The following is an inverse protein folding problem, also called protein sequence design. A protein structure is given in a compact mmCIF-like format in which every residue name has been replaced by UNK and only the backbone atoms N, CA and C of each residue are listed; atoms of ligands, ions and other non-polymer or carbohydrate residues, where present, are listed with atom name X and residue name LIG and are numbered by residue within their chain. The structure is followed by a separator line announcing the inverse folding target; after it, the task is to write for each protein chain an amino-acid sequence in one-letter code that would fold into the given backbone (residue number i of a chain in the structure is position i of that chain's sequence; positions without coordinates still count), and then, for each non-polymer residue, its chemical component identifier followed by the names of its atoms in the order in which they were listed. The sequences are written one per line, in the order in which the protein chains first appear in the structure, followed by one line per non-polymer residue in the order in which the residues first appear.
data_IF_266330867137
#
_entry.id   IF_266330867137
#
_cell.length_a   1.000
_cell.length_b   1.000
_cell.length_c   1.000
_cell.angle_alpha   90.00
_cell.angle_beta   90.00
_cell.angle_gamma   90.00
#
_symmetry.space_group_name_H-M   'P 1'
#
loop_
_entity.id
_entity.type
_entity.pdbx_description
1 polymer ?
#
# COMPACT_ATOMS: atom_id res chain seq x y z
N UNK A 1 1.71 10.25 13.06
CA UNK A 1 1.44 8.87 12.25
C UNK A 1 2.22 8.32 12.09
N UNK A 2 1.81 6.73 12.10
CA UNK A 2 3.03 5.96 12.17
C UNK A 2 2.49 4.56 11.01
N UNK A 3 3.50 4.47 9.91
CA UNK A 3 3.43 3.21 9.05
C UNK A 3 4.42 1.88 9.84
N UNK A 4 3.61 1.07 9.53
CA UNK A 4 4.09 -0.57 9.86
C UNK A 4 3.61 -1.46 8.61
N UNK A 5 5.03 -1.91 8.18
CA UNK A 5 4.90 -3.05 6.95
C UNK A 5 4.10 -4.23 7.64
N UNK A 6 2.97 -4.85 7.06
CA UNK A 6 2.50 -6.01 7.26
C UNK A 6 3.08 -7.48 6.33
N UNK A 7 3.18 -6.87 4.83
CA UNK A 7 3.61 -7.55 3.84
C UNK A 7 4.23 -6.74 2.52
N UNK A 8 5.09 -6.80 1.96
CA UNK A 8 5.84 -6.58 1.10
C UNK A 8 6.23 -7.45 -0.13
N UNK A 9 5.81 -8.41 -0.73
CA UNK A 9 6.73 -9.02 -1.23
C UNK A 9 5.14 -9.14 -2.99
N UNK A 10 5.60 -9.11 -3.77
CA UNK A 10 4.88 -8.74 -5.43
C UNK A 10 4.65 -9.61 -5.50
N UNK A 11 3.35 -9.77 -6.14
CA UNK A 11 2.59 -11.18 -6.69
C UNK A 11 2.38 -12.19 -5.92
N UNK A 12 2.66 -12.65 -4.71
CA UNK A 12 2.79 -13.69 -4.41
C UNK A 12 3.67 -13.46 -3.11
N UNK A 13 2.96 -14.10 -1.79
CA UNK A 13 3.90 -13.89 -0.83
C UNK A 13 5.07 -15.08 -0.69
N UNK A 14 5.60 -15.04 0.17
CA UNK A 14 7.03 -15.54 0.05
C UNK A 14 6.51 -16.50 1.62
N UNK A 15 6.89 -17.79 1.49
CA UNK A 15 7.19 -18.58 2.87
C UNK A 15 6.67 -18.08 3.95
N UNK A 16 5.98 -17.70 5.07
CA UNK A 16 5.67 -17.14 6.19
C UNK A 16 5.96 -15.87 6.16
N UNK A 17 5.92 -14.92 4.41
CA UNK A 17 5.63 -13.96 4.71
C UNK A 17 4.06 -13.36 4.32
N UNK A 18 3.88 -11.66 3.16
CA UNK A 18 2.62 -11.45 3.59
C UNK A 18 2.93 -10.53 1.73
N UNK A 19 1.75 -10.48 0.78
CA UNK A 19 1.64 -9.58 -0.35
C UNK A 19 1.41 -8.36 0.31
N UNK A 20 1.26 -7.07 -0.44
CA UNK A 20 1.18 -6.14 -0.24
C UNK A 20 -0.13 -5.62 0.81
N UNK A 21 0.51 -4.80 1.81
CA UNK A 21 -0.54 -4.20 3.16
C UNK A 21 0.59 -3.51 4.12
N UNK A 22 -0.14 -2.41 4.40
CA UNK A 22 0.60 -1.84 4.91
C UNK A 22 -0.56 -0.49 6.00
N UNK A 23 -0.09 -1.08 7.26
CA UNK A 23 -0.95 -0.52 8.58
C UNK A 23 -0.15 0.95 8.34
N UNK A 24 -0.87 1.90 8.41
CA UNK A 24 -0.99 3.65 8.86
C UNK A 24 -2.06 3.81 10.28
N UNK A 25 -1.42 3.85 11.36
CA UNK A 25 -1.99 4.36 12.25
C UNK A 25 -1.54 6.03 13.18
N UNK A 26 -2.87 6.91 13.47
CA UNK A 26 -2.39 8.57 13.63
C UNK A 26 -4.51 8.62 14.76
N UNK A 27 -4.12 9.40 15.60
CA UNK A 27 -4.71 9.36 16.80
C UNK A 27 -6.03 8.42 16.89
N UNK A 28 -5.64 7.14 17.49
CA UNK A 28 -6.25 5.71 17.12
C UNK A 28 -7.17 5.60 16.58
N UNK A 29 -7.16 5.97 14.92
CA UNK A 29 -7.15 5.52 13.55
C UNK A 29 -6.49 4.42 13.13
N UNK A 30 -6.83 3.13 12.69
CA UNK A 30 -6.45 2.32 11.88
C UNK A 30 -7.09 1.85 10.28
N UNK A 31 -6.09 2.63 9.62
CA UNK A 31 -6.01 2.10 8.21
C UNK A 31 -5.29 1.48 7.24
N UNK A 32 -5.67 0.39 7.10
CA UNK A 32 -5.13 -0.72 5.76
C UNK A 32 -5.00 -0.14 4.92
N UNK A 33 -3.75 -0.10 4.32
CA UNK A 33 -3.38 0.44 2.75
C UNK A 33 -3.04 -1.16 2.25
N UNK A 34 -4.10 -1.57 1.37
CA UNK A 34 -4.18 -2.85 0.59
C UNK A 34 -3.78 -4.21 1.47
N UNK A 35 -4.57 -5.37 0.78
CA UNK A 35 -5.08 -6.40 1.70
C UNK A 35 -4.73 -7.64 1.17
N UNK A 36 -3.41 -7.83 0.64
CA UNK A 36 -3.12 -9.17 -0.41
C UNK A 36 -2.78 -10.19 0.52
N UNK A 37 -2.16 -11.67 0.04
CA UNK A 37 -2.29 -12.89 0.59
C UNK A 37 -1.13 -13.15 1.99
N UNK A 38 -1.92 -13.16 3.35
CA UNK A 38 -1.13 -13.30 4.42
C UNK A 38 -1.45 -12.01 5.17
N UNK A 39 -1.83 -11.28 4.83
CA UNK A 39 -1.85 -9.43 5.23
C UNK A 39 -2.84 -10.07 6.89
N UNK A 40 -3.79 -10.54 6.49
CA UNK A 40 -4.94 -10.86 7.74
C UNK A 40 -3.85 -11.20 8.38
N UNK A 41 -3.31 -12.89 8.48
CA UNK A 41 -2.93 -13.44 9.59
C UNK A 41 -1.62 -12.62 10.19
N UNK A 42 -0.72 -11.69 9.53
CA UNK A 42 0.66 -11.32 9.79
C UNK A 42 -0.17 -9.81 11.00
N UNK A 43 -1.18 -9.25 10.27
CA UNK A 43 -1.78 -8.08 11.11
C UNK A 43 -2.34 -8.06 12.11
N UNK A 44 -2.74 -9.63 12.33
CA UNK A 44 -2.72 -9.75 14.18
C UNK A 44 -1.97 -10.33 15.34
N UNK A 45 -0.47 -9.78 14.91
CA UNK A 45 0.32 -9.54 15.46
C UNK A 45 0.58 -8.11 16.25
N UNK A 46 -0.57 -7.11 15.75
CA UNK A 46 -0.45 -5.74 15.88
C UNK A 46 -1.83 -5.32 16.71
N UNK A 47 -2.69 -5.65 16.14
CA UNK A 47 -4.42 -5.57 16.20
C UNK A 47 -5.40 -5.95 15.90
N UNK A 48 -6.24 -6.70 16.16
CA UNK A 48 -7.68 -7.45 15.93
C UNK A 48 -8.20 -7.15 14.78
N UNK A 49 -8.66 -7.86 14.09
CA UNK A 49 -9.52 -7.79 12.82
C UNK A 49 -10.82 -6.53 12.90
N UNK A 50 -11.35 -6.47 14.65
CA UNK A 50 -12.11 -5.50 14.91
C UNK A 50 -12.08 -4.25 14.79
N UNK A 51 -10.33 -4.16 15.10
CA UNK A 51 -10.36 -2.64 15.40
C UNK A 51 -9.95 -2.18 14.13
N UNK A 52 -9.77 -2.66 13.18
CA UNK A 52 -9.76 -2.14 12.31
C UNK A 52 -10.64 -0.99 12.03
N UNK A 53 -10.48 0.43 11.49
CA UNK A 53 -11.66 1.70 11.04
C UNK A 53 -11.82 1.88 9.69
N UNK A 54 -10.94 1.18 8.52
CA UNK A 54 -10.88 1.54 7.25
C UNK A 54 -9.68 0.60 6.27
N UNK A 55 -10.29 -0.15 5.69
CA UNK A 55 -9.36 -0.29 4.46
C UNK A 55 -9.18 0.27 2.90
N UNK A 56 -8.37 0.86 2.21
CA UNK A 56 -7.84 1.41 1.13
C UNK A 56 -7.64 0.32 0.13
N UNK A 57 -7.88 0.46 -0.98
CA UNK A 57 -7.40 -0.83 -1.47
C UNK A 57 -7.25 0.17 -3.27
N UNK A 58 -5.71 -0.23 -3.64
CA UNK A 58 -4.74 0.62 -5.29
C UNK A 58 -5.22 0.17 -5.85
N UNK A 59 -5.84 -1.32 -6.37
CA UNK A 59 -5.68 -1.97 -7.47
C UNK A 59 -6.48 -2.84 -7.03
N UNK A 60 -6.88 -4.27 -7.88
CA UNK A 60 -7.69 -5.47 -7.90
C UNK A 60 -7.08 -6.49 -8.46
N UNK A 61 -5.87 -6.62 -8.36
CA UNK A 61 -4.66 -7.91 -8.48
C UNK A 61 -4.55 -8.52 -7.37
N UNK A 62 -4.48 -10.12 -7.04
CA UNK A 62 -4.52 -11.07 -6.43
C UNK A 62 -4.08 -10.67 -4.93
N UNK A 63 -2.76 -9.80 -5.23
CA UNK A 63 -1.50 -9.79 -4.24
C UNK A 63 -1.34 -8.63 -3.41
N UNK A 64 -2.91 -7.84 -3.68
CA UNK A 64 -3.31 -6.92 -2.95
C UNK A 64 -4.83 -6.83 -2.73
N UNK A 65 -5.68 -7.96 -3.10
CA UNK A 65 -6.60 -8.31 -2.50
C UNK A 65 -7.27 -9.37 -1.91
N UNK A 66 -6.47 -10.32 -2.01
CA UNK A 66 -6.92 -11.85 -1.79
C UNK A 66 -7.64 -11.87 -0.18
N UNK A 67 -6.60 -11.22 0.85
CA UNK A 67 -7.41 -11.42 2.51
C UNK A 67 -8.79 -10.86 2.83
N UNK A 68 -9.44 -10.11 1.64
CA UNK A 68 -10.33 -9.17 2.25
C UNK A 68 -11.70 -10.03 2.48
N UNK A 69 -12.13 -11.60 1.34
CA UNK A 69 -12.58 -12.09 1.76
C UNK A 69 -13.04 -13.05 3.66
N UNK A 70 -11.25 -13.71 3.41
CA UNK A 70 -11.04 -13.83 4.86
C UNK A 70 -10.76 -12.46 5.87
N UNK A 71 -11.20 -11.57 5.83
CA UNK A 71 -11.09 -10.07 6.61
C UNK A 71 -12.46 -10.24 6.89
N UNK A 72 -13.24 -10.21 5.92
CA UNK A 72 -15.07 -9.78 6.12
C UNK A 72 -15.55 -11.40 7.25
N UNK A 73 -14.79 -12.73 6.95
CA UNK A 73 -15.22 -13.74 7.46
C UNK A 73 -15.27 -13.64 9.01
N UNK A 74 -13.52 -13.21 9.18
CA UNK A 74 -13.32 -13.19 10.35
C UNK A 74 -14.11 -12.05 10.99
N UNK A 75 -14.47 -10.71 10.65
CA UNK A 75 -14.79 -9.91 11.53
C UNK A 75 -16.61 -10.42 11.40
N UNK A 76 -16.97 -10.79 10.63
CA UNK A 76 -18.47 -11.65 10.98
C UNK A 76 -18.54 -12.50 12.22
N UNK A 77 -17.01 -13.51 12.11
CA UNK A 77 -17.10 -14.07 13.45
C UNK A 77 -16.79 -13.28 14.61
N UNK A 78 -15.83 -12.32 14.79
CA UNK A 78 -16.09 -11.53 15.88
C UNK A 78 -17.30 -11.10 16.25
N UNK A 79 -18.51 -10.81 15.31
CA UNK A 79 -19.20 -10.11 15.76
C UNK A 79 -20.66 -11.36 16.09
N UNK A 80 -20.48 -12.42 15.93
CA UNK A 80 -21.01 -13.59 16.59
C UNK A 80 -20.81 -14.10 17.95
N UNK A 81 -19.65 -13.27 18.24
CA UNK A 81 -18.63 -14.09 19.44
C UNK A 81 -18.86 -12.31 20.46
N UNK A 82 -20.29 -12.06 19.98
CA UNK A 82 -20.69 -10.30 20.76
C UNK A 82 -19.46 -9.36 20.76
N UNK A 83 -18.43 -9.00 20.37
CA UNK A 83 -17.83 -8.26 20.08
C UNK A 83 -18.34 -7.16 18.83
N UNK A 84 -18.31 -6.00 19.70
CA UNK A 84 -18.39 -4.81 18.66
C UNK A 84 -17.80 -4.66 17.15
N UNK A 85 -18.11 -4.93 16.34
CA UNK A 85 -17.62 -4.46 14.83
C UNK A 85 -18.49 -3.14 13.86
N UNK A 86 -17.69 -2.42 14.12
CA UNK A 86 -18.80 -1.31 12.80
C UNK A 86 -18.96 -1.72 11.97
N UNK A 87 -19.79 -1.48 11.18
CA UNK A 87 -19.11 -1.48 9.09
C UNK A 87 -18.15 -0.88 8.96
N UNK A 88 -16.99 -1.33 8.26
CA UNK A 88 -15.79 -1.39 8.32
C UNK A 88 -15.95 -0.86 6.13
N UNK A 89 -15.66 0.48 5.84
CA UNK A 89 -15.58 0.99 4.58
C UNK A 89 -14.38 0.60 4.06
N UNK A 90 -14.59 -0.25 2.82
CA UNK A 90 -13.52 -0.53 2.17
C UNK A 90 -13.56 0.36 0.58
N UNK A 91 -12.63 1.38 0.90
CA UNK A 91 -12.58 2.35 -0.05
C UNK A 91 -11.80 1.66 -1.92
N UNK A 92 -12.33 2.08 -2.78
CA UNK A 92 -11.95 1.76 -3.86
C UNK A 92 -12.00 2.38 -4.99
N UNK A 93 -11.85 2.03 -6.55
CA UNK A 93 -11.96 2.80 -7.58
C UNK A 93 -13.33 1.98 -8.13
N UNK A 94 -14.28 2.13 -8.96
CA UNK A 94 -15.78 1.63 -9.07
C UNK A 94 -15.47 1.39 -11.34
N UNK A 95 -14.03 1.41 -11.38
CA UNK A 95 -13.60 0.90 -13.02
C UNK A 95 -13.82 -0.60 -13.15
N UNK A 96 -13.80 -1.05 -11.91
CA UNK A 96 -14.22 -2.97 -12.37
C UNK A 96 -14.40 -2.98 -10.76
N UNK A 97 -16.06 -2.90 -11.59
CA UNK A 97 -17.70 -3.32 -11.08
C UNK A 97 -17.71 -4.62 -10.47
N UNK A 98 -17.06 -5.21 -11.24
CA UNK A 98 -17.16 -7.13 -10.46
C UNK A 98 -16.49 -7.32 -9.28
N UNK A 99 -15.13 -6.34 -9.14
CA UNK A 99 -14.14 -6.59 -8.00
C UNK A 99 -14.19 -5.81 -6.89
N UNK A 100 -14.59 -4.81 -7.40
CA UNK A 100 -15.67 -3.76 -6.14
C UNK A 100 -16.92 -3.80 -5.40
N UNK A 101 -17.60 -4.58 -6.34
CA UNK A 101 -18.81 -5.01 -5.67
C UNK A 101 -18.35 -6.63 -4.63
N UNK A 102 -17.67 -6.95 -4.66
CA UNK A 102 -16.93 -7.96 -3.77
C UNK A 102 -16.35 -7.07 -2.16
N UNK A 103 -16.24 -6.20 -2.11
CA UNK A 103 -16.22 -4.98 -1.09
C UNK A 103 -17.04 -4.81 0.63
N UNK A 104 -18.44 -5.03 -0.21
CA UNK A 104 -19.74 -5.16 0.39
C UNK A 104 -20.29 -6.92 0.75
N UNK A 105 -20.35 -6.77 2.27
CA UNK A 105 -20.30 -8.19 2.36
C UNK A 105 -21.06 -7.78 3.77
N UNK A 106 -22.85 -8.16 3.88
CA UNK A 106 -23.77 -8.20 4.93
C UNK A 106 -23.59 -6.44 5.61
N UNK A 107 -23.73 -6.35 6.71
CA UNK A 107 -23.29 -5.20 7.40
C UNK A 107 -21.81 -5.38 8.14
N UNK A 108 -20.91 -5.85 7.35
CA UNK A 108 -20.02 -6.49 8.43
C UNK A 108 -18.83 -5.89 7.37
N UNK A 109 -19.16 -5.43 6.03
CA UNK A 109 -18.08 -4.48 5.16
C UNK A 109 -18.83 -3.91 3.99
N UNK A 110 -18.47 -2.48 3.53
CA UNK A 110 -18.97 -1.77 2.61
C UNK A 110 -18.07 -1.06 1.68
N UNK A 111 -18.49 -1.41 0.72
CA UNK A 111 -17.43 -1.12 -0.57
C UNK A 111 -17.74 0.34 -0.33
N UNK A 112 -16.78 1.59 -0.38
CA UNK A 112 -17.06 2.88 -1.11
C UNK A 112 -15.87 3.21 -1.95
N UNK A 113 -16.98 3.89 -2.64
CA UNK A 113 -16.27 4.78 -4.42
C UNK A 113 -15.55 5.56 -3.62
N UNK A 114 -14.15 5.81 -4.09
CA UNK A 114 -13.62 6.83 -4.44
C UNK A 114 -13.52 7.75 -5.58
N UNK A 115 -13.64 9.17 -5.60
CA UNK A 115 -13.48 10.06 -7.18
C UNK A 115 -12.10 10.08 -6.75
N UNK A 116 -10.87 9.60 -7.81
CA UNK A 116 -9.62 9.99 -8.03
C UNK A 116 -9.31 11.60 -8.44
N UNK A 117 -10.22 12.13 -8.58
CA UNK A 117 -10.18 13.92 -8.92
C UNK A 117 -10.72 14.52 -7.60
N UNK A 118 -11.01 14.08 -6.73
CA UNK A 118 -11.19 14.31 -5.41
C UNK A 118 -10.26 13.94 -4.54
N UNK A 119 -10.07 14.95 -2.76
CA UNK A 119 -9.89 14.33 -1.54
C UNK A 119 -10.89 13.79 -1.02
N UNK A 120 -10.08 12.47 -0.98
CA UNK A 120 -10.68 11.36 0.51
C UNK A 120 -10.24 11.81 1.87
N UNK A 121 -11.37 12.13 2.40
CA UNK A 121 -11.47 12.12 4.39
C UNK A 121 -11.76 10.31 4.74
N UNK A 122 -10.11 10.02 5.00
CA UNK A 122 -10.68 8.86 5.82
C UNK A 122 -10.04 9.04 7.17
N UNK A 123 -11.34 9.07 8.26
CA UNK A 123 -10.63 9.36 9.65
C UNK A 123 -9.92 10.64 9.82
N UNK A 124 -8.64 10.49 10.41
CA UNK A 124 -7.60 11.76 9.84
C UNK A 124 -7.00 11.61 9.11
N UNK A 125 -7.15 11.26 8.14
CA UNK A 125 -6.16 11.22 6.33
C UNK A 125 -6.76 11.70 5.61
N UNK A 126 -6.13 12.73 4.82
CA UNK A 126 -6.90 13.48 3.97
C UNK A 126 -5.96 12.22 2.84
N UNK A 127 -6.66 11.99 1.57
CA UNK A 127 -5.83 10.63 0.70
C UNK A 127 -5.94 11.78 -0.77
N UNK A 128 -5.00 11.83 -1.81
CA UNK A 128 -5.41 12.66 -2.96
C UNK A 128 -4.77 10.71 -3.71
N UNK A 129 -4.94 11.00 -5.01
CA UNK A 129 -4.77 9.81 -5.64
C UNK A 129 -4.06 10.15 -7.40
N UNK A 130 -3.28 9.44 -7.77
CA UNK A 130 -2.13 9.60 -9.11
C UNK A 130 -2.77 7.91 -9.83
N UNK A 131 -3.39 8.38 -11.35
CA UNK A 131 -3.77 6.84 -12.01
C UNK A 131 -1.89 6.75 -12.15
N UNK A 132 -2.04 5.27 -12.03
CA UNK A 132 -0.31 4.63 -12.46
C UNK A 132 -0.38 4.56 -13.55
N UNK A 133 0.89 3.78 -14.28
CA UNK A 133 1.23 3.30 -15.52
C UNK A 133 1.12 1.49 -15.32
N UNK A 134 0.24 1.12 -14.89
CA UNK A 134 -0.19 -0.46 -14.63
C UNK A 134 -0.79 -1.12 -15.35
N UNK A 135 -1.17 -2.23 -15.61
CA UNK A 135 -2.27 -3.17 -16.72
C UNK A 135 -3.43 -2.93 -16.20
N UNK A 136 -3.67 -2.60 -15.22
CA UNK A 136 -5.60 -2.67 -14.96
C UNK A 136 -5.36 -1.48 -14.01
N UNK A 137 -6.84 -0.28 -13.91
CA UNK A 137 -6.80 0.36 -12.93
C UNK A 137 -6.15 0.53 -11.60
N UNK A 138 -4.74 1.20 -11.24
CA UNK A 138 -4.23 1.43 -10.19
C UNK A 138 -3.96 3.15 -9.96
N UNK A 139 -3.98 3.56 -8.66
CA UNK A 139 -3.53 4.31 -8.11
C UNK A 139 -3.08 4.52 -6.90
N UNK A 140 -2.01 5.42 -7.21
CA UNK A 140 -0.75 5.86 -5.85
C UNK A 140 -1.70 6.75 -5.47
N UNK A 141 -1.28 6.75 -3.89
CA UNK A 141 -2.12 7.45 -3.07
C UNK A 141 -0.76 8.98 -2.06
N UNK A 142 -1.06 9.89 -2.37
CA UNK A 142 -0.50 10.94 -1.21
C UNK A 142 -1.73 11.11 0.11
N UNK A 143 -1.23 10.68 1.33
CA UNK A 143 -1.98 10.24 2.29
C UNK A 143 -1.30 11.39 3.30
N UNK A 144 -1.58 12.24 3.96
CA UNK A 144 -1.49 13.20 4.46
C UNK A 144 -2.38 13.90 5.61
N UNK A 145 -1.60 13.72 7.09
CA UNK A 145 -2.28 14.46 8.10
C UNK A 145 -1.12 14.93 9.43
N UNK A 146 -1.78 15.78 9.94
CA UNK A 146 -0.73 16.65 11.04
C UNK A 146 0.33 17.51 10.24
N UNK A 147 0.51 17.92 8.59
CA UNK A 147 1.69 18.36 7.85
C UNK A 147 2.66 17.18 7.88
N UNK A 148 2.32 15.79 7.94
CA UNK A 148 2.81 14.51 7.63
C UNK A 148 2.71 14.31 6.20
N UNK A 149 3.24 13.88 5.66
CA UNK A 149 3.23 13.20 4.42
C UNK A 149 4.04 11.98 3.80
N UNK A 150 3.10 10.72 3.44
CA UNK A 150 2.91 9.56 3.40
C UNK A 150 3.19 9.57 1.69
N UNK A 151 3.88 8.65 0.76
CA UNK A 151 3.48 8.40 -0.82
C UNK A 151 3.29 7.02 -0.73
N UNK A 152 2.43 6.68 -1.38
CA UNK A 152 2.37 5.17 -1.82
C UNK A 152 2.71 4.60 -3.53
N UNK A 153 3.10 4.20 -3.92
CA UNK A 153 3.01 4.17 -5.48
C UNK A 153 1.84 3.54 -6.12
N UNK A 154 1.73 2.46 -5.05
CA UNK A 154 1.06 0.93 -5.74
C UNK A 154 1.88 0.73 -6.63
N UNK A 155 1.44 -0.24 -7.66
CA UNK A 155 2.53 -0.61 -8.66
C UNK A 155 1.98 0.39 -10.40
N UNK A 156 3.45 0.17 -10.64
CA UNK A 156 3.85 2.01 -12.01
C UNK A 156 4.58 1.30 -12.32
N UNK A 157 4.65 1.41 -13.08
CA UNK A 157 6.09 1.54 -14.17
C UNK A 157 6.38 2.93 -13.93
N UNK A 158 7.73 3.38 -14.09
CA UNK A 158 7.81 5.32 -13.41
C UNK A 158 7.36 6.22 -14.95
N UNK A 159 6.75 6.86 -14.19
CA UNK A 159 6.01 8.33 -14.71
C UNK A 159 6.58 9.65 -13.95
N UNK A 160 6.92 10.54 -14.97
CA UNK A 160 7.76 12.13 -14.17
C UNK A 160 6.18 12.88 -13.61
N UNK A 161 4.73 12.37 -13.59
CA UNK A 161 3.96 13.14 -12.82
C UNK A 161 3.86 12.38 -11.42
N UNK A 162 4.13 11.31 -11.59
CA UNK A 162 4.74 10.59 -9.70
C UNK A 162 5.50 11.37 -8.88
N UNK A 163 6.81 12.35 -9.90
CA UNK A 163 8.14 13.10 -8.92
C UNK A 163 7.17 14.23 -8.39
N UNK A 164 6.51 14.77 -8.78
CA UNK A 164 5.52 16.17 -8.62
C UNK A 164 4.22 15.84 -7.28
N UNK A 165 4.08 14.32 -7.82
CA UNK A 165 2.47 13.88 -6.95
C UNK A 165 3.74 13.72 -5.40
N UNK A 166 4.77 13.41 -5.61
CA UNK A 166 5.59 12.86 -4.54
C UNK A 166 6.10 14.13 -3.92
N UNK A 167 6.37 15.29 -4.58
CA UNK A 167 7.37 16.26 -3.67
C UNK A 167 7.36 16.53 -2.76
N UNK A 168 7.98 16.14 -1.41
CA UNK A 168 9.10 16.64 -0.92
C UNK A 168 7.95 15.81 0.34
N UNK A 169 7.12 15.07 0.38
CA UNK A 169 7.22 13.61 1.18
C UNK A 169 8.03 13.42 2.36
N UNK A 170 7.29 13.13 3.47
CA UNK A 170 8.16 12.69 4.31
C UNK A 170 8.91 10.85 4.03
N UNK A 171 7.96 10.42 3.71
CA UNK A 171 8.23 8.58 3.61
C UNK A 171 7.79 8.82 2.12
N UNK A 172 8.33 7.73 1.54
CA UNK A 172 7.67 7.44 -0.03
C UNK A 172 8.27 6.00 -0.28
N UNK A 173 6.86 5.29 0.07
CA UNK A 173 7.04 4.01 0.00
C UNK A 173 6.53 3.67 -1.70
N UNK A 174 7.66 2.97 -2.24
CA UNK A 174 7.82 2.63 -3.57
C UNK A 174 7.81 1.00 -4.09
N UNK A 175 7.26 1.14 -4.78
CA UNK A 175 7.43 -0.63 -5.16
C UNK A 175 8.90 -0.59 -6.21
N UNK A 176 9.04 -1.34 -6.21
CA UNK A 176 10.91 -2.06 -6.70
C UNK A 176 11.01 -3.29 -7.19
N UNK A 177 9.75 -3.90 -7.96
CA UNK A 177 9.80 -5.62 -8.86
C UNK A 177 11.11 -5.80 -9.50
N UNK A 178 11.31 -4.87 -9.94
CA UNK A 178 13.19 -5.12 -10.67
C UNK A 178 14.04 -4.56 -10.49
N UNK A 179 15.48 -4.96 -10.78
CA UNK A 179 16.95 -4.95 -10.70
C UNK A 179 17.18 -3.79 -12.19
N UNK A 180 18.10 -2.77 -11.75
CA UNK A 180 18.48 -1.95 -12.24
C UNK A 180 18.93 -2.65 -14.07
N UNK A 181 19.25 -3.31 -14.45
CA UNK A 181 19.64 -4.15 -15.36
C UNK A 181 18.35 -4.53 -15.93
N UNK A 182 17.37 -4.91 -15.61
CA UNK A 182 15.90 -5.25 -16.22
C UNK A 182 14.74 -4.42 -16.86
N UNK A 183 14.08 -4.57 -17.40
CA UNK A 183 13.04 -3.45 -18.06
C UNK A 183 11.72 -4.06 -17.50
N UNK A 184 11.03 -3.36 -16.35
CA UNK A 184 9.77 -3.21 -15.73
C UNK A 184 8.59 -2.97 -16.35
N UNK A 185 8.92 -2.06 -17.37
CA UNK A 185 8.15 -0.83 -17.90
C UNK A 185 6.72 -1.50 -18.36
N UNK A 186 7.19 -2.77 -19.29
CA UNK A 186 5.91 -3.29 -20.02
C UNK A 186 5.59 -4.36 -18.93
N UNK A 187 5.67 -4.30 -18.11
CA UNK A 187 5.14 -5.11 -16.95
C UNK A 187 4.36 -4.69 -15.90
N UNK A 188 4.70 -3.06 -16.00
CA UNK A 188 3.83 -1.94 -15.47
C UNK A 188 4.36 -1.69 -14.05
N UNK A 189 5.78 -2.12 -14.04
CA UNK A 189 6.32 -1.74 -12.50
C UNK A 189 8.09 -1.36 -12.56
N UNK A 190 8.65 -0.57 -11.60
CA UNK A 190 9.70 0.33 -11.44
C UNK A 190 10.81 -1.06 -11.26
N UNK A 191 11.91 -0.64 -11.89
CA UNK A 191 13.78 -1.17 -11.40
C UNK A 191 13.68 0.14 -9.94
N UNK A 192 14.92 -0.74 -9.11
CA UNK A 192 15.52 0.25 -8.33
C UNK A 192 16.26 1.60 -8.95
N UNK A 193 16.32 1.73 -10.20
CA UNK A 193 16.73 3.12 -10.55
C UNK A 193 16.10 3.86 -10.65
N UNK A 194 14.58 3.56 -10.80
CA UNK A 194 13.29 4.16 -11.32
C UNK A 194 13.01 4.45 -9.92
N UNK A 195 12.56 3.61 -8.49
CA UNK A 195 12.31 4.33 -7.18
C UNK A 195 13.46 4.76 -7.09
N UNK A 196 15.08 4.71 -7.04
CA UNK A 196 16.21 6.29 -6.96
C UNK A 196 16.04 7.22 -7.50
N UNK A 197 15.53 7.10 -8.73
CA UNK A 197 15.45 8.30 -9.45
C UNK A 197 14.10 9.41 -8.58
N UNK A 198 12.82 8.41 -8.87
CA UNK A 198 11.51 9.04 -8.70
C UNK A 198 12.25 10.09 -7.02
N UNK A 199 12.69 9.28 -6.10
CA UNK A 199 13.03 9.56 -4.75
C UNK A 199 14.02 10.79 -5.09
N UNK A 200 14.89 10.94 -5.82
CA UNK A 200 15.96 12.29 -5.80
C UNK A 200 15.01 13.29 -6.26
N UNK A 201 14.08 12.98 -7.69
CA UNK A 201 13.55 13.81 -8.20
C UNK A 201 12.09 14.75 -7.44
N UNK A 202 11.69 14.26 -6.46
CA UNK A 202 10.59 14.12 -5.94
C UNK A 202 11.30 14.93 -4.67
N UNK A 203 12.62 15.18 -4.12
CA UNK A 203 13.08 15.18 -2.98
C UNK A 203 12.35 15.04 -1.35
N UNK A 204 12.11 13.54 -1.82
CA UNK A 204 11.54 12.81 -0.81
C UNK A 204 12.46 12.76 0.83
N UNK A 205 12.06 12.29 1.96
CA UNK A 205 13.40 12.84 3.24
C UNK A 205 13.28 11.13 3.41
N UNK A 206 13.01 10.37 3.04
CA UNK A 206 13.03 8.69 3.55
C UNK A 206 12.43 7.76 1.99
N UNK A 207 13.12 6.95 1.78
CA UNK A 207 12.18 6.10 0.75
C UNK A 207 12.77 4.42 1.05
N UNK A 208 11.23 4.15 1.05
CA UNK A 208 11.18 2.27 1.20
C UNK A 208 10.98 1.74 0.32
N UNK A 209 11.52 0.96 -0.03
CA UNK A 209 11.62 -0.04 -1.50
C UNK A 209 10.87 -1.26 -0.84
N UNK A 210 9.31 -1.43 -2.11
CA UNK A 210 8.58 -2.37 -1.16
C UNK A 210 8.01 -3.65 -2.78
N UNK A 211 7.04 -4.13 -2.59
CA UNK A 211 6.50 -4.70 -3.84
C UNK A 211 7.85 -5.88 -4.63
N UNK A 212 8.68 -6.39 -3.27
CA UNK A 212 9.90 -7.10 -3.80
C UNK A 212 9.66 -8.15 -4.24
N UNK A 213 10.80 -7.99 -5.13
CA UNK A 213 11.16 -9.76 -5.95
C UNK A 213 11.38 -10.94 -5.86
N UNK A 214 10.99 -12.19 -5.96
CA UNK A 214 11.15 -13.43 -5.33
C UNK A 214 12.35 -13.36 -5.33
N UNK A 215 13.29 -13.23 -6.30
CA UNK A 215 14.70 -14.02 -7.02
C UNK A 215 15.71 -12.39 -6.65
N UNK A 216 17.03 -12.70 -7.44
CA UNK A 216 18.59 -12.14 -6.59
C UNK A 216 18.55 -11.77 -5.41
N UNK A 217 19.18 -10.59 -4.81
CA UNK A 217 19.54 -10.33 -3.60
C UNK A 217 19.02 -9.20 -3.37
N UNK A 218 17.92 -8.77 -2.26
CA UNK A 218 17.18 -7.65 -1.85
C UNK A 218 18.47 -6.31 -1.60
N UNK A 219 18.79 -6.72 -1.04
CA UNK A 219 20.18 -5.62 -0.72
C UNK A 219 20.85 -4.95 -2.17
N UNK A 220 21.11 -5.54 -3.25
CA UNK A 220 21.09 -5.12 -4.57
C UNK A 220 20.30 -3.95 -5.32
N UNK A 221 18.64 -3.99 -4.49
CA UNK A 221 17.84 -3.12 -5.16
C UNK A 221 17.98 -2.07 -4.00
N UNK A 222 18.80 -2.20 -2.92
CA UNK A 222 18.62 -0.67 -1.98
C UNK A 222 20.47 0.10 -2.58
N UNK A 223 21.28 -0.82 -3.24
CA UNK A 223 22.59 -0.66 -3.85
C UNK A 223 22.58 -0.03 -4.82
N UNK A 224 22.13 -0.06 -5.87
CA UNK A 224 21.40 0.63 -7.27
C UNK A 224 20.21 1.92 -7.06
N UNK A 225 19.80 1.66 -5.97
CA UNK A 225 18.58 2.79 -5.86
C UNK A 225 19.79 4.24 -5.35
N UNK A 226 20.48 4.04 -4.59
CA UNK A 226 21.67 4.88 -3.41
C UNK A 226 22.19 5.30 -5.02
N UNK A 227 22.22 4.90 -5.82
CA UNK A 227 23.43 5.41 -6.94
C UNK A 227 22.80 6.48 -7.78
N UNK A 228 20.89 7.44 -7.51
CA UNK A 228 20.50 7.74 -7.60
C UNK A 228 19.93 8.93 -6.73
N UNK A 229 19.51 8.43 -5.12
CA UNK A 229 19.14 9.03 -4.51
C UNK A 229 19.79 8.98 -2.91
N UNK A 230 20.41 10.23 -2.24
CA UNK A 230 21.53 10.13 -1.76
C UNK A 230 21.09 10.24 0.52
N UNK A 231 19.48 10.31 0.04
CA UNK A 231 18.48 10.31 1.69
C UNK A 231 18.83 8.80 1.81
N UNK A 232 17.87 8.47 3.10
CA UNK A 232 18.16 7.42 3.79
C UNK A 232 17.17 6.41 2.94
N UNK A 233 17.58 5.03 2.50
CA UNK A 233 16.63 3.84 2.02
C UNK A 233 17.05 2.63 2.67
N UNK A 234 15.38 2.46 2.60
CA UNK A 234 15.00 1.03 3.45
C UNK A 234 14.48 0.04 2.41
N UNK A 235 14.63 -1.02 3.02
CA UNK A 235 13.80 -2.52 2.14
C UNK A 235 12.95 -2.76 3.39
N UNK A 236 11.72 -3.06 2.97
CA UNK A 236 10.74 -3.45 3.43
C UNK A 236 10.64 -4.66 3.64
N UNK A 237 10.15 -4.70 5.25
CA UNK A 237 10.61 -6.20 5.87
C UNK A 237 9.23 -6.09 6.75
N UNK A 238 8.26 -7.62 7.28
CA UNK A 238 7.74 -7.43 8.04
C UNK A 238 7.88 -7.11 9.53
N UNK A 239 7.29 -6.25 10.06
CA UNK A 239 7.16 -5.36 11.12
C UNK A 239 8.03 -4.05 11.09
N UNK A 240 8.76 -3.59 9.82
CA UNK A 240 9.60 -2.37 9.65
C UNK A 240 8.35 -1.60 9.95
N UNK A 241 9.05 -0.44 10.61
CA UNK A 241 8.02 0.82 10.98
C UNK A 241 8.61 2.14 10.62
N UNK A 242 8.27 3.25 10.70
CA UNK A 242 8.20 4.72 10.42
C UNK A 242 7.74 5.60 11.63
N UNK A 243 7.64 6.38 12.50
CA UNK A 243 7.44 7.73 13.11
C UNK A 243 7.60 8.41 12.27
N UNK A 244 6.74 9.43 11.90
CA UNK A 244 6.82 10.63 11.24
C UNK A 244 6.99 11.75 12.03
#
# INVERSE_FOLDING_TARGET
MKLTVIGSWGGYPKADGASSGYLLEHEGFHLLIDCGSGVLSKMQNFFQPEELDALIISHYHPDHIADIGVLQHARLIQSFLGRKTDTLPIYGHSLDQHEFAKFTYKDITKGVCYDPDSTLSAGPFQIRFLKTNHPVPCYAMRIEADGKTLIYTADTSYKEELAVFSENADLLVCECNFYGHQNGKNAGHMTSLDAGTLASKANVKNLLLTHLPHYGELRKLKEEASTKYTGPISIADYQWSHTF
#
